data_IF_629068185859
#
_entry.id   IF_629068185859
#
_cell.length_a   1.000
_cell.length_b   1.000
_cell.length_c   1.000
_cell.angle_alpha   90.00
_cell.angle_beta   90.00
_cell.angle_gamma   90.00
#
_symmetry.space_group_name_H-M   'P 1'
#
loop_
_entity.id
_entity.type
_entity.pdbx_description
1 polymer ?
#
# COMPACT_ATOMS: atom_id res chain seq x y z
N UNK A 1 -9.95 -3.13 10.07
CA UNK A 1 -8.82 -2.97 9.59
C UNK A 1 -8.50 -3.47 7.39
N UNK A 2 -8.54 -2.21 6.71
CA UNK A 2 -8.87 -3.42 5.65
C UNK A 2 -7.26 -3.27 4.50
N UNK A 3 -7.18 -4.45 3.94
CA UNK A 3 -5.77 -5.04 3.42
C UNK A 3 -6.18 -4.91 1.74
N UNK A 4 -4.49 -4.52 1.11
CA UNK A 4 -4.19 -4.14 -0.16
C UNK A 4 -3.74 -5.70 -0.56
N UNK A 5 -3.49 -5.92 -1.63
CA UNK A 5 -2.40 -7.48 -1.78
C UNK A 5 -2.11 -7.22 -3.32
N UNK A 6 -0.91 -7.45 -3.50
CA UNK A 6 -0.47 -7.56 -4.94
C UNK A 6 0.69 -8.73 -5.35
N UNK A 7 1.09 -8.54 -6.46
CA UNK A 7 1.89 -9.96 -6.84
C UNK A 7 2.92 -9.33 -7.76
N UNK A 8 4.00 -9.87 -7.57
CA UNK A 8 5.15 -9.89 -8.86
C UNK A 8 6.09 -11.11 -8.95
N UNK A 9 6.37 -11.04 -10.39
CA UNK A 9 7.32 -12.28 -10.52
C UNK A 9 8.59 -11.52 -10.90
N UNK A 10 9.59 -12.38 -10.75
CA UNK A 10 11.17 -12.12 -11.05
C UNK A 10 12.04 -12.93 -11.99
N UNK A 11 12.74 -13.04 -12.62
CA UNK A 11 13.36 -14.25 -13.34
C UNK A 11 14.51 -14.53 -12.71
N UNK A 12 14.74 -14.03 -11.37
CA UNK A 12 15.38 -14.42 -10.36
C UNK A 12 15.25 -14.20 -8.74
N UNK A 13 15.19 -15.48 -7.38
CA UNK A 13 15.12 -15.29 -6.51
C UNK A 13 15.62 -14.01 -5.69
N UNK A 14 15.25 -13.28 -5.40
CA UNK A 14 15.63 -11.78 -4.99
C UNK A 14 14.30 -11.73 -4.09
N UNK A 15 14.83 -11.39 -2.72
CA UNK A 15 13.46 -10.94 -1.84
C UNK A 15 13.44 -9.45 -1.94
N UNK A 16 14.58 -8.74 -1.90
CA UNK A 16 15.00 -7.28 -1.64
C UNK A 16 14.26 -6.70 -2.66
N UNK A 17 14.71 -7.11 -4.17
CA UNK A 17 14.33 -6.30 -5.30
C UNK A 17 12.79 -6.72 -5.72
N UNK A 18 12.03 -7.34 -5.04
CA UNK A 18 10.72 -8.40 -4.86
C UNK A 18 10.13 -7.24 -3.69
N UNK A 19 10.48 -7.15 -3.16
CA UNK A 19 9.66 -6.35 -1.73
C UNK A 19 9.90 -5.06 -2.35
N UNK A 20 10.70 -4.29 -3.25
CA UNK A 20 10.71 -2.74 -3.64
C UNK A 20 9.61 -2.97 -4.69
N UNK A 21 9.64 -3.37 -5.15
CA UNK A 21 8.90 -3.55 -6.64
C UNK A 21 7.23 -3.72 -5.84
N UNK A 22 7.04 -4.92 -5.11
CA UNK A 22 5.45 -4.91 -4.17
C UNK A 22 5.40 -3.68 -3.48
N UNK A 23 6.08 -2.83 -2.60
CA UNK A 23 5.68 -1.75 -1.97
C UNK A 23 5.39 -0.60 -3.03
N UNK A 24 6.29 -0.12 -4.31
CA UNK A 24 5.91 0.34 -5.59
C UNK A 24 4.23 -0.16 -6.04
N UNK A 25 4.10 -0.98 -6.28
CA UNK A 25 2.52 -1.32 -6.51
C UNK A 25 1.55 -1.10 -5.59
N UNK A 26 1.90 -1.94 -4.54
CA UNK A 26 0.95 -1.21 -3.72
C UNK A 26 0.68 0.09 -3.05
N UNK A 27 1.66 1.26 -3.05
CA UNK A 27 1.16 2.42 -3.14
C UNK A 27 0.79 2.77 -4.59
N UNK A 28 1.18 2.52 -5.41
CA UNK A 28 0.28 2.89 -6.47
C UNK A 28 -1.00 2.68 -6.27
N UNK A 29 -1.88 1.38 -6.31
CA UNK A 29 -2.63 0.81 -5.74
C UNK A 29 -3.83 1.49 -4.85
N UNK A 30 -2.98 2.09 -3.26
CA UNK A 30 -3.54 2.97 -2.96
C UNK A 30 -3.91 4.11 -3.35
N UNK A 31 -3.08 4.39 -4.01
CA UNK A 31 -3.16 6.07 -4.62
C UNK A 31 -4.73 5.98 -5.75
N UNK A 32 -4.81 5.30 -6.13
CA UNK A 32 -5.24 4.89 -7.49
C UNK A 32 -6.63 4.81 -6.83
N UNK A 33 -6.74 3.62 -5.67
CA UNK A 33 -7.97 4.03 -4.90
C UNK A 33 -9.01 4.80 -3.81
N UNK A 34 -7.72 6.17 -4.25
CA UNK A 34 -7.86 7.07 -3.79
C UNK A 34 -7.23 8.20 -2.29
N UNK A 35 -6.84 9.35 -2.57
CA UNK A 35 -5.93 10.08 -1.76
C UNK A 35 -6.06 9.86 0.08
N UNK A 36 -7.57 9.77 0.28
CA UNK A 36 -7.37 9.21 1.67
C UNK A 36 -6.96 8.03 2.25
N UNK A 37 -6.30 7.03 1.25
CA UNK A 37 -5.87 5.74 2.08
C UNK A 37 -3.98 5.57 2.45
N UNK A 38 -3.42 5.30 3.35
CA UNK A 38 -3.02 5.15 4.18
C UNK A 38 -2.20 4.29 4.14
N UNK A 39 -1.25 3.85 3.40
CA UNK A 39 -0.48 2.43 3.90
C UNK A 39 0.56 2.33 5.17
N UNK A 40 -0.13 1.43 6.07
CA UNK A 40 0.75 0.66 6.73
C UNK A 40 2.36 -0.22 6.73
N UNK A 41 3.12 0.79 6.76
CA UNK A 41 4.62 -0.17 6.11
C UNK A 41 4.91 -0.87 6.80
N UNK A 42 4.45 -0.71 8.28
CA UNK A 42 4.82 -1.42 9.49
C UNK A 42 4.11 -2.88 9.24
N UNK A 43 2.80 -3.09 8.69
CA UNK A 43 2.26 -4.19 8.06
C UNK A 43 2.60 -5.03 7.40
N UNK A 44 3.50 -4.25 6.34
CA UNK A 44 4.10 -5.15 5.33
C UNK A 44 4.68 -6.59 5.25
N UNK A 45 3.72 -7.54 4.54
CA UNK A 45 4.04 -8.98 4.67
C UNK A 45 4.12 -9.27 3.50
N UNK A 46 5.40 -10.33 3.00
CA UNK A 46 6.28 -10.48 1.54
C UNK A 46 5.89 -12.20 1.78
N UNK A 47 5.62 -12.99 1.07
CA UNK A 47 5.47 -14.53 0.98
C UNK A 47 5.82 -15.11 -0.24
N UNK A 48 6.87 -15.93 -0.08
CA UNK A 48 7.59 -16.46 -1.56
C UNK A 48 8.85 -16.34 -1.18
N UNK A 49 9.81 -16.97 -2.38
CA UNK A 49 9.37 -17.26 -3.30
C UNK A 49 8.64 -18.19 -4.03
N UNK A 50 7.68 -18.47 -4.37
CA UNK A 50 6.92 -19.44 -5.22
C UNK A 50 7.22 -19.58 -6.71
N UNK A 51 8.00 -20.86 -7.17
CA UNK A 51 8.37 -20.84 -8.57
C UNK A 51 7.32 -21.32 -9.14
N UNK A 52 7.27 -20.33 -10.37
CA UNK A 52 6.37 -20.72 -11.50
C UNK A 52 6.79 -20.68 -12.91
N UNK A 53 5.85 -21.26 -14.03
CA UNK A 53 6.93 -20.94 -15.37
C UNK A 53 5.62 -20.06 -16.03
N UNK A 54 5.95 -18.96 -16.74
CA UNK A 54 5.68 -17.70 -17.55
C UNK A 54 5.28 -18.92 -18.98
N UNK A 55 4.48 -17.85 -19.49
CA UNK A 55 4.23 -18.41 -20.96
C UNK A 55 4.94 -19.32 -22.19
N UNK A 56 5.99 -18.42 -21.77
CA UNK A 56 6.91 -18.84 -22.63
C UNK A 56 8.15 -20.12 -22.30
N UNK A 57 7.84 -20.65 -21.11
CA UNK A 57 7.97 -21.62 -20.16
C UNK A 57 9.48 -21.36 -19.32
N UNK A 58 9.77 -20.27 -19.21
CA UNK A 58 11.02 -19.86 -18.22
C UNK A 58 10.10 -19.54 -17.20
N UNK A 59 11.26 -20.40 -16.07
CA UNK A 59 11.01 -20.21 -14.38
C UNK A 59 11.30 -18.47 -14.12
N UNK A 60 10.26 -18.32 -13.23
CA UNK A 60 10.07 -16.76 -12.57
C UNK A 60 10.02 -17.32 -11.24
N UNK A 61 9.99 -15.93 -10.29
CA UNK A 61 9.91 -16.23 -8.77
C UNK A 61 9.02 -15.06 -8.06
N UNK A 62 7.87 -15.82 -7.89
CA UNK A 62 6.29 -15.02 -7.70
C UNK A 62 6.50 -14.87 -6.39
N UNK A 63 6.61 -13.50 -5.91
CA UNK A 63 5.99 -12.71 -4.50
C UNK A 63 4.78 -12.02 -4.07
N UNK A 64 4.53 -12.59 -3.31
CA UNK A 64 2.82 -11.91 -3.03
C UNK A 64 2.80 -10.92 -2.08
N UNK A 65 2.91 -9.58 -1.94
CA UNK A 65 2.75 -8.61 -0.96
C UNK A 65 1.39 -7.65 -0.38
N UNK A 66 1.75 -8.14 1.29
CA UNK A 66 0.05 -7.22 1.58
C UNK A 66 0.49 -6.17 2.79
N UNK A 67 -0.78 -5.09 2.75
CA UNK A 67 -0.02 -4.37 3.19
C UNK A 67 -1.40 -3.73 3.92
N UNK A 68 -1.74 -3.23 5.51
CA UNK A 68 -2.98 -3.45 5.98
C UNK A 68 -2.80 -1.28 5.69
N UNK A 69 -3.49 -0.76 5.46
CA UNK A 69 -4.07 0.73 5.31
C UNK A 69 -5.46 1.11 6.16
N UNK A 70 -5.21 2.55 6.32
CA UNK A 70 -5.93 3.23 7.12
C UNK A 70 -6.61 4.35 6.32
N UNK A 71 -8.13 4.42 6.42
CA UNK A 71 -8.51 5.41 5.74
C UNK A 71 -7.45 7.24 6.60
N UNK A 72 -7.36 8.33 6.04
CA UNK A 72 -7.04 9.52 6.61
C UNK A 72 -8.48 9.98 6.60
N UNK A 73 -8.56 10.45 8.03
CA UNK A 73 -9.71 11.54 8.06
C UNK A 73 -9.43 12.71 7.76
N UNK A 74 -10.04 13.41 7.14
CA UNK A 74 -8.99 15.14 7.39
C UNK A 74 -9.57 15.66 8.78
N UNK A 75 -8.64 15.83 9.04
CA UNK A 75 -8.41 16.84 10.28
C UNK A 75 -9.49 18.13 9.94
N UNK A 76 -10.86 18.50 10.68
CA UNK A 76 -11.80 19.56 10.26
C UNK A 76 -11.14 20.59 10.86
N UNK A 77 -11.44 21.52 9.82
CA UNK A 77 -10.15 22.66 9.62
C UNK A 77 -10.91 23.68 11.52
N UNK A 78 -10.13 23.38 11.93
CA UNK A 78 -10.60 24.11 13.28
C UNK A 78 -11.35 25.21 13.42
N UNK A 79 -12.84 24.37 13.43
CA UNK A 79 -13.84 25.49 13.64
C UNK A 79 -13.24 26.93 14.96
N UNK A 80 -13.09 27.95 15.00
CA UNK A 80 -12.01 28.89 15.13
C UNK A 80 -14.15 29.39 16.35
N UNK A 81 -13.10 29.68 17.84
CA UNK A 81 -14.37 29.61 18.65
C UNK A 81 -15.21 30.87 17.92
N UNK A 82 -16.43 31.16 17.67
CA UNK A 82 -17.23 32.34 17.77
C UNK A 82 -16.78 33.35 18.70
N UNK A 83 -15.92 34.23 18.12
CA UNK A 83 -16.39 35.70 18.86
C UNK A 83 -17.96 36.12 19.12
N UNK A 84 -18.14 36.00 20.42
CA UNK A 84 -19.60 36.84 20.99
C UNK A 84 -19.74 38.48 20.08
N UNK A 85 -20.43 38.79 20.26
CA UNK A 85 -20.82 40.27 19.63
C UNK A 85 -20.65 40.47 20.81
N UNK A 86 -19.76 41.77 21.28
CA UNK A 86 -19.66 42.96 22.21
C UNK A 86 -21.14 43.55 22.23
N UNK A 87 -22.01 43.96 22.91
CA UNK A 87 -23.21 44.60 23.58
C UNK A 87 -22.82 45.62 24.50
N UNK A 88 -22.30 46.61 23.98
CA UNK A 88 -22.38 47.73 24.88
C UNK A 88 -22.41 49.25 24.17
#
# INVERSE_FOLDING_TARGET
MDRHRTATALPFAHLSMATAALREALARQLREAGDTLIADWSTLRVVGPFEQFDRSGRRTYEYRGSVQHRRRVPALPNARPATQPATV
#
